data_IF_930624759953
#
_entry.id   IF_930624759953
#
_cell.length_a   1.000
_cell.length_b   1.000
_cell.length_c   1.000
_cell.angle_alpha   90.00
_cell.angle_beta   90.00
_cell.angle_gamma   90.00
#
_symmetry.space_group_name_H-M   'P 1'
#
loop_
_entity.id
_entity.type
_entity.pdbx_description
1 polymer ?
#
# COMPACT_ATOMS: atom_id res chain seq x y z
N UNK A 1 0.07 -17.75 8.31
CA UNK A 1 -0.31 -16.79 7.79
C UNK A 1 -0.69 -15.36 9.09
N UNK A 2 -0.90 -14.57 9.34
CA UNK A 2 -1.94 -14.52 10.74
C UNK A 2 -3.06 -13.97 9.83
N UNK A 3 -4.06 -13.99 11.38
CA UNK A 3 -5.03 -14.18 11.10
C UNK A 3 -6.15 -12.95 10.77
N UNK A 4 -5.40 -11.46 10.73
CA UNK A 4 -5.69 -10.36 10.39
C UNK A 4 -5.33 -10.27 8.89
N UNK A 5 -4.27 -10.81 8.13
CA UNK A 5 -3.93 -11.00 6.79
C UNK A 5 -5.11 -11.72 6.06
N UNK A 6 -5.18 -12.91 6.59
CA UNK A 6 -6.56 -13.66 5.87
C UNK A 6 -8.26 -12.97 5.93
N UNK A 7 -8.29 -12.12 7.08
CA UNK A 7 -9.54 -11.50 7.11
C UNK A 7 -9.28 -10.33 6.21
N UNK A 8 -7.93 -9.16 6.09
CA UNK A 8 -7.59 -8.56 5.01
C UNK A 8 -7.18 -8.86 3.59
N UNK A 9 -7.27 -9.91 3.70
CA UNK A 9 -7.60 -10.82 1.83
C UNK A 9 -9.10 -11.39 1.73
N UNK A 10 -9.94 -11.38 2.43
CA UNK A 10 -11.22 -11.68 2.30
C UNK A 10 -11.61 -10.27 2.39
N UNK A 11 -11.57 -9.20 2.86
CA UNK A 11 -12.07 -7.58 2.85
C UNK A 11 -11.82 -7.22 1.59
N UNK A 12 -10.43 -7.18 1.27
CA UNK A 12 -10.23 -6.72 -0.24
C UNK A 12 -11.11 -7.53 -1.23
N UNK A 13 -11.14 -8.25 -1.22
CA UNK A 13 -12.34 -9.24 -2.14
C UNK A 13 -14.07 -9.13 -2.25
N UNK A 14 -14.58 -8.45 -0.70
CA UNK A 14 -15.64 -8.31 0.19
C UNK A 14 -15.77 -6.78 -0.83
N UNK A 15 -15.19 -6.07 -0.54
CA UNK A 15 -15.17 -4.59 -1.29
C UNK A 15 -14.59 -4.70 -2.34
N UNK A 16 -14.66 -5.45 -3.57
CA UNK A 16 -14.45 -5.47 -4.81
C UNK A 16 -13.25 -5.06 -5.61
N UNK A 17 -12.31 -4.61 -4.43
CA UNK A 17 -11.00 -3.81 -4.88
C UNK A 17 -10.15 -4.91 -5.57
N UNK A 18 -10.06 -6.38 -4.85
CA UNK A 18 -9.15 -7.44 -5.66
C UNK A 18 -10.09 -8.24 -5.96
N UNK A 19 -10.27 -8.19 -7.55
CA UNK A 19 -11.17 -9.10 -7.99
C UNK A 19 -9.72 -9.92 -9.50
N UNK A 20 -10.59 -11.31 -9.50
CA UNK A 20 -10.00 -12.12 -10.73
C UNK A 20 -10.42 -12.29 -11.82
N UNK A 21 -9.84 -12.53 -12.71
CA UNK A 21 -10.88 -12.62 -14.31
C UNK A 21 -9.68 -12.19 -15.27
N UNK A 22 -9.68 -11.69 -16.36
CA UNK A 22 -9.44 -11.54 -17.37
C UNK A 22 -9.47 -10.25 -17.53
N UNK A 23 -8.63 -9.23 -17.30
CA UNK A 23 -8.07 -7.92 -17.23
C UNK A 23 -7.10 -7.28 -18.06
N UNK A 24 -7.11 -6.18 -18.54
CA UNK A 24 -6.16 -5.79 -19.63
C UNK A 24 -5.73 -4.29 -18.70
N UNK A 25 -4.77 -4.26 -18.37
CA UNK A 25 -3.77 -3.56 -17.26
C UNK A 25 -3.52 -1.94 -18.36
N UNK A 26 -3.25 -0.90 -17.74
CA UNK A 26 -2.90 0.78 -18.49
C UNK A 26 -1.20 0.49 -19.63
N UNK A 27 -0.48 -0.55 -19.16
CA UNK A 27 0.31 -1.16 -20.07
C UNK A 27 -0.06 -2.12 -21.13
N UNK A 28 -1.19 -2.44 -21.44
CA UNK A 28 -1.25 -3.54 -22.24
C UNK A 28 -1.43 -4.99 -22.09
N UNK A 29 -0.93 -4.98 -20.65
CA UNK A 29 -0.93 -6.38 -20.45
C UNK A 29 -1.70 -6.72 -19.90
N UNK A 30 -2.20 -8.61 -20.29
CA UNK A 30 -3.47 -9.22 -19.85
C UNK A 30 -2.85 -9.55 -18.29
N UNK A 31 -3.47 -9.46 -17.37
CA UNK A 31 -3.58 -9.78 -15.98
C UNK A 31 -4.84 -10.49 -15.78
N UNK A 32 -4.14 -12.03 -14.51
CA UNK A 32 -5.78 -13.08 -14.31
C UNK A 32 -6.44 -12.52 -13.29
N UNK A 33 -5.78 -11.05 -12.22
CA UNK A 33 -6.24 -10.25 -11.27
C UNK A 33 -6.04 -8.76 -11.82
N UNK A 34 -7.10 -7.94 -11.16
CA UNK A 34 -6.95 -6.62 -10.64
C UNK A 34 -7.36 -6.15 -9.19
N UNK A 35 -6.34 -5.06 -8.93
CA UNK A 35 -6.55 -4.30 -7.48
C UNK A 35 -6.99 -2.65 -7.98
N UNK A 36 -8.06 -2.63 -7.55
CA UNK A 36 -8.32 -0.69 -7.61
C UNK A 36 -8.79 -0.61 -6.01
N UNK A 37 -7.62 0.18 -5.23
CA UNK A 37 -7.83 0.31 -3.82
C UNK A 37 -8.98 1.56 -4.14
N UNK A 38 -9.48 1.93 -5.01
CA UNK A 38 -10.54 3.33 -5.12
C UNK A 38 -11.93 2.91 -5.03
N UNK A 39 -11.71 1.51 -4.78
CA UNK A 39 -13.38 1.09 -4.97
C UNK A 39 -13.93 0.92 -2.71
N UNK A 40 -12.39 1.72 -2.22
CA UNK A 40 -13.04 1.96 -0.48
C UNK A 40 -13.59 3.01 -0.53
N UNK A 41 -14.92 3.15 -0.50
CA UNK A 41 -15.84 4.32 -0.78
C UNK A 41 -16.42 4.50 0.25
N UNK A 42 -17.37 3.73 1.67
CA UNK A 42 -17.81 3.88 2.47
C UNK A 42 -16.88 4.20 3.77
N UNK A 43 -17.45 4.57 4.62
CA UNK A 43 -16.75 4.76 6.28
C UNK A 43 -16.44 3.60 7.08
N UNK A 44 -17.10 2.70 7.05
CA UNK A 44 -16.60 1.01 7.50
C UNK A 44 -15.43 0.04 6.94
N UNK A 45 -15.75 0.56 5.44
CA UNK A 45 -14.69 0.21 4.65
C UNK A 45 -13.01 0.75 5.05
N UNK A 46 -13.11 2.01 5.04
CA UNK A 46 -12.20 2.86 5.48
C UNK A 46 -11.53 3.00 6.58
N UNK A 47 -12.82 2.53 8.14
CA UNK A 47 -12.12 1.95 9.18
C UNK A 47 -11.11 0.88 8.92
N UNK A 48 -12.10 0.23 8.90
CA UNK A 48 -11.27 -1.92 8.37
C UNK A 48 -10.22 -1.20 7.68
N UNK A 49 -9.96 -0.51 6.62
CA UNK A 49 -8.17 -0.41 6.25
C UNK A 49 -7.59 0.05 6.59
N UNK A 50 -8.23 1.12 7.51
CA UNK A 50 -7.00 2.16 8.56
C UNK A 50 -6.59 0.77 9.78
N UNK A 51 -7.29 -0.26 10.43
CA UNK A 51 -6.79 -0.75 11.18
C UNK A 51 -6.10 -2.51 10.50
N UNK A 52 -6.14 -2.14 9.09
CA UNK A 52 -5.26 -3.29 8.49
C UNK A 52 -3.66 -2.75 8.24
N UNK A 53 -4.01 -1.34 8.15
CA UNK A 53 -2.66 -0.58 8.00
C UNK A 53 -1.63 -0.77 9.29
N UNK A 54 -2.22 -0.05 10.18
CA UNK A 54 -1.89 -0.07 11.41
C UNK A 54 -1.46 -1.27 12.31
N UNK A 55 -2.23 -2.44 12.12
CA UNK A 55 -1.90 -3.32 12.39
C UNK A 55 -0.38 -4.10 11.81
N UNK A 56 -0.77 -4.13 10.48
CA UNK A 56 0.83 -4.61 9.55
C UNK A 56 1.85 -3.41 9.87
N UNK A 57 2.14 -2.39 9.94
CA UNK A 57 2.84 -0.74 10.92
C UNK A 57 3.05 -1.21 11.87
N UNK A 58 2.35 -1.52 12.83
CA UNK A 58 2.92 -1.82 14.21
C UNK A 58 3.76 -3.43 14.54
N UNK A 59 3.72 -4.40 14.02
CA UNK A 59 4.14 -5.61 13.57
C UNK A 59 5.60 -5.68 12.71
N UNK A 60 5.68 -4.71 11.87
CA UNK A 60 6.46 -4.70 10.75
C UNK A 60 7.84 -3.61 11.25
N UNK A 61 7.35 -2.55 11.86
CA UNK A 61 7.92 -1.56 12.02
C UNK A 61 8.16 -1.07 13.78
N UNK A 62 6.98 -1.58 14.54
CA UNK A 62 6.92 -0.94 15.70
C UNK A 62 6.24 -0.06 15.72
N UNK A 63 6.53 0.79 16.81
CA UNK A 63 6.27 2.18 17.23
C UNK A 63 6.95 3.04 17.87
N UNK A 64 7.91 3.09 17.23
CA UNK A 64 8.82 4.29 17.31
C UNK A 64 8.92 4.98 15.71
N UNK A 65 7.96 5.86 15.56
CA UNK A 65 7.76 6.83 14.67
C UNK A 65 7.14 7.88 14.81
N UNK A 66 6.62 9.15 13.90
CA UNK A 66 5.97 10.37 14.03
C UNK A 66 4.92 10.57 13.58
N UNK A 67 5.09 9.93 11.85
CA UNK A 67 4.49 10.47 11.06
C UNK A 67 4.45 9.19 9.78
N UNK A 68 2.90 9.47 9.47
CA UNK A 68 2.17 8.47 8.31
C UNK A 68 2.58 9.50 7.65
N UNK A 69 3.12 9.13 5.74
CA UNK A 69 3.32 10.05 4.92
C UNK A 69 2.71 9.33 3.90
N UNK A 70 1.27 10.11 3.32
CA UNK A 70 0.45 8.97 2.06
C UNK A 70 0.66 10.07 0.84
N UNK A 71 1.39 9.86 -0.39
CA UNK A 71 1.30 10.19 -1.69
C UNK A 71 -0.51 10.66 -2.36
N UNK A 72 0.08 12.08 -2.65
CA UNK A 72 -1.42 12.18 -3.17
C UNK A 72 -1.45 11.88 -4.76
N UNK A 73 -2.90 10.79 -4.52
CA UNK A 73 -4.21 11.53 -3.94
C UNK A 73 -4.45 10.16 -3.16
N UNK A 74 -4.56 8.90 -3.38
CA UNK A 74 -5.05 7.77 -2.45
C UNK A 74 -4.06 7.75 -1.04
N UNK A 75 -3.03 7.84 -0.91
CA UNK A 75 -2.31 7.86 0.49
C UNK A 75 -2.60 8.53 1.36
N UNK A 76 -3.74 10.06 0.60
CA UNK A 76 -4.08 11.02 1.53
C UNK A 76 -4.91 10.30 2.83
N UNK A 77 -6.25 9.42 2.00
CA UNK A 77 -7.80 9.01 2.99
C UNK A 77 -6.95 7.63 3.88
N UNK A 78 -5.99 7.06 2.99
CA UNK A 78 -5.10 5.91 4.04
C UNK A 78 -4.38 6.22 4.89
N UNK A 79 -3.35 7.18 4.85
CA UNK A 79 -2.44 7.44 5.85
C UNK A 79 -3.76 8.38 7.07
N UNK A 80 -4.54 9.33 7.02
CA UNK A 80 -5.90 9.79 8.26
C UNK A 80 -6.21 8.99 8.73
N UNK A 81 -6.81 7.69 8.06
CA UNK A 81 -7.68 6.43 8.65
C UNK A 81 -6.83 5.90 9.32
N UNK A 82 -5.46 5.37 9.05
CA UNK A 82 -4.37 4.58 9.62
C UNK A 82 -3.74 5.19 10.51
N UNK A 83 -3.70 6.76 10.44
CA UNK A 83 -3.67 7.41 12.02
C UNK A 83 -4.97 7.73 13.36
N UNK A 84 -5.98 7.56 12.52
CA UNK A 84 -6.95 7.14 13.93
C UNK A 84 -6.95 5.48 14.26
N UNK A 85 -6.74 4.48 13.52
CA UNK A 85 -6.49 3.42 13.95
C UNK A 85 -4.87 3.36 14.95
N UNK A 86 -4.52 3.66 15.18
CA UNK A 86 -2.93 4.19 15.78
C UNK A 86 -3.66 4.30 17.24
N UNK A 87 -3.92 5.37 17.12
CA UNK A 87 -5.15 6.16 18.54
C UNK A 87 -6.09 4.90 19.12
N UNK A 88 -6.91 4.52 18.34
CA UNK A 88 -7.83 3.60 18.45
C UNK A 88 -7.60 2.22 19.38
N UNK A 89 -6.20 1.61 18.90
CA UNK A 89 -5.89 0.01 18.91
C UNK A 89 -4.29 0.56 20.10
N UNK A 90 -4.09 1.26 19.60
CA UNK A 90 -2.90 1.50 20.47
C UNK A 90 -2.58 2.79 21.62
N UNK A 91 -3.36 3.49 21.81
CA UNK A 91 -3.37 4.77 21.87
C UNK A 91 -2.10 5.49 21.94
N UNK A 92 -1.33 5.60 20.45
CA UNK A 92 -0.48 6.16 20.12
C UNK A 92 -1.21 7.28 19.11
N UNK A 93 -0.40 8.64 19.46
CA UNK A 93 -0.83 9.60 18.78
C UNK A 93 0.78 9.88 17.43
N UNK A 94 -0.12 9.60 15.92
CA UNK A 94 0.30 9.55 14.97
C UNK A 94 -0.04 10.47 14.19
N UNK A 95 0.97 11.75 13.70
CA UNK A 95 0.72 12.53 12.66
C UNK A 95 0.57 12.34 11.27
N UNK A 96 -0.44 12.54 10.28
CA UNK A 96 -0.49 12.57 8.64
C UNK A 96 -0.18 13.66 8.46
N UNK A 97 0.58 13.49 6.53
CA UNK A 97 1.32 14.20 6.32
C UNK A 97 1.46 13.77 4.67
N UNK A 98 1.00 14.74 3.64
CA UNK A 98 0.52 13.99 2.76
C UNK A 98 1.35 15.30 1.79
N UNK A 99 1.57 14.97 0.06
CA UNK A 99 2.11 15.83 -0.70
C UNK A 99 0.72 16.53 -1.01
N UNK A 100 1.14 17.76 -2.54
CA UNK A 100 0.20 18.23 -2.74
C UNK A 100 0.88 18.22 -4.47
N UNK A 101 0.11 18.06 -5.30
CA UNK A 101 0.06 17.96 -6.91
C UNK A 101 0.01 19.38 -7.40
N UNK A 102 -0.16 20.24 -6.86
CA UNK A 102 -0.15 21.70 -7.09
C UNK A 102 0.53 22.33 -6.04
N UNK A 103 1.19 23.01 -5.93
CA UNK A 103 1.59 23.91 -5.03
C UNK A 103 0.37 25.30 -4.80
N UNK A 104 0.22 25.31 -3.28
CA UNK A 104 -0.95 26.75 -2.86
C UNK A 104 -0.31 27.39 -2.62
N UNK A 105 -0.37 28.89 -3.40
CA UNK A 105 0.26 30.48 -3.49
C UNK A 105 -0.28 30.82 -2.29
N UNK A 106 -1.67 30.78 -1.54
CA UNK A 106 -2.49 31.73 -1.03
C UNK A 106 -3.09 30.87 0.21
N UNK A 107 -3.43 31.67 1.27
CA UNK A 107 -3.88 31.35 2.40
C UNK A 107 -3.08 30.60 3.49
N UNK A 108 -3.37 29.92 4.73
CA UNK A 108 -2.70 29.71 6.02
C UNK A 108 -1.77 28.69 5.90
N UNK A 109 -2.02 27.65 4.80
CA UNK A 109 -1.56 26.52 4.45
C UNK A 109 -0.76 26.50 3.25
N UNK A 110 -0.28 27.53 2.95
CA UNK A 110 0.87 27.31 1.79
C UNK A 110 2.21 26.42 2.07
N UNK A 111 2.36 26.26 0.57
CA UNK A 111 3.20 24.87 0.51
C UNK A 111 2.93 23.97 -0.36
N UNK A 112 3.67 22.94 -0.28
CA UNK A 112 3.43 21.34 -1.19
C UNK A 112 3.42 20.60 -0.17
N UNK A 113 2.70 20.72 1.00
CA UNK A 113 2.22 19.70 1.92
C UNK A 113 1.16 20.18 2.52
N UNK A 114 0.20 18.90 3.04
CA UNK A 114 -1.15 18.94 3.48
C UNK A 114 -0.89 18.15 5.00
N UNK A 115 -1.79 18.53 5.84
CA UNK A 115 -1.68 17.84 7.32
C UNK A 115 -1.01 18.60 8.14
N UNK A 116 0.05 17.42 8.76
CA UNK A 116 1.15 18.08 9.96
C UNK A 116 2.62 18.59 8.87
N UNK A 117 3.30 19.10 9.49
CA UNK A 117 4.58 19.38 9.32
C UNK A 117 5.74 19.04 9.48
N UNK A 118 6.62 18.03 8.66
CA UNK A 118 7.56 17.68 9.14
C UNK A 118 8.45 18.34 9.61
N UNK A 119 9.32 17.66 10.47
CA UNK A 119 10.61 18.77 11.58
C UNK A 119 12.00 17.83 11.24
N UNK A 120 12.46 18.34 11.38
CA UNK A 120 14.26 17.55 12.09
C UNK A 120 13.59 16.84 12.90
N UNK A 121 14.49 15.45 12.92
CA UNK A 121 14.65 14.43 13.09
C UNK A 121 12.88 13.75 13.44
N UNK A 122 11.99 13.62 12.91
CA UNK A 122 10.73 13.11 12.62
C UNK A 122 11.54 11.70 11.85
N UNK A 123 10.60 10.51 12.40
CA UNK A 123 10.52 9.17 11.85
C UNK A 123 9.34 9.28 11.32
N UNK A 124 9.60 8.47 10.00
CA UNK A 124 8.17 9.11 8.76
C UNK A 124 7.92 7.37 7.98
N UNK A 125 6.46 7.16 8.64
CA UNK A 125 6.77 5.71 7.42
C UNK A 125 5.58 6.42 6.54
N UNK A 126 6.12 5.46 5.23
CA UNK A 126 5.54 5.80 3.73
C UNK A 126 4.83 5.03 3.75
N UNK A 127 2.94 5.67 2.93
CA UNK A 127 2.26 4.44 3.13
C UNK A 127 1.44 4.78 1.70
N UNK A 128 0.89 3.60 1.15
CA UNK A 128 0.56 3.48 -0.75
C UNK A 128 -0.46 2.31 -0.26
N UNK A 129 -1.14 2.31 -1.38
CA UNK A 129 -2.21 1.44 -1.88
C UNK A 129 -1.60 0.23 -2.38
N UNK A 130 -0.93 0.26 -3.74
CA UNK A 130 0.74 -0.32 -4.36
C UNK A 130 1.30 0.63 -4.85
N UNK A 131 2.42 -0.23 -5.71
CA UNK A 131 3.42 -0.05 -6.39
C UNK A 131 3.75 -1.02 -7.79
N UNK A 132 3.73 -0.32 -8.45
CA UNK A 132 4.13 -0.91 -10.10
C UNK A 132 5.42 -0.45 -10.68
N UNK A 133 5.57 0.40 -10.47
CA UNK A 133 6.82 1.55 -11.25
C UNK A 133 7.39 2.30 -10.18
N UNK A 134 7.38 2.26 -8.59
CA UNK A 134 7.64 2.85 -7.87
C UNK A 134 7.68 4.28 -8.06
N UNK A 135 7.33 4.82 -9.40
CA UNK A 135 6.99 6.23 -9.35
C UNK A 135 6.33 7.83 -8.48
N UNK A 136 5.75 6.76 -7.88
CA UNK A 136 4.85 7.91 -6.85
C UNK A 136 6.64 8.04 -5.68
N UNK A 137 7.31 6.99 -5.21
CA UNK A 137 8.39 7.00 -4.49
C UNK A 137 9.58 8.06 -5.03
N UNK A 138 9.56 8.01 -6.33
CA UNK A 138 10.65 8.53 -7.30
C UNK A 138 10.07 10.63 -6.57
N UNK A 139 8.95 10.65 -7.12
CA UNK A 139 8.24 11.87 -6.75
C UNK A 139 8.66 12.73 -5.47
N UNK A 140 8.30 11.19 -4.43
CA UNK A 140 7.95 11.70 -2.96
C UNK A 140 8.78 12.12 -1.95
N UNK A 141 9.54 10.72 -1.78
CA UNK A 141 10.96 10.86 -0.80
C UNK A 141 11.73 12.00 -1.36
N UNK A 142 12.24 12.30 -2.56
CA UNK A 142 13.13 13.79 -2.53
C UNK A 142 12.32 15.08 -1.92
N UNK A 143 11.28 15.00 -2.01
CA UNK A 143 10.43 15.92 -1.33
C UNK A 143 10.29 16.05 0.13
N UNK A 144 9.67 14.80 0.75
CA UNK A 144 10.24 14.36 2.20
C UNK A 144 11.41 14.64 3.04
N UNK A 145 12.45 14.36 2.14
CA UNK A 145 13.90 14.32 2.52
C UNK A 145 14.37 16.01 2.46
N UNK A 146 14.08 17.16 1.65
CA UNK A 146 14.10 18.07 1.34
C UNK A 146 13.72 19.20 1.99
N UNK A 147 12.70 18.97 2.89
CA UNK A 147 11.72 19.81 3.51
C UNK A 147 12.44 19.71 5.10
N UNK A 148 12.83 18.40 5.66
CA UNK A 148 12.92 18.19 6.80
C UNK A 148 14.24 17.20 6.84
N UNK A 149 14.97 17.26 8.12
CA UNK A 149 16.23 16.33 8.54
C UNK A 149 15.59 15.19 8.90
N UNK A 150 14.93 14.22 8.22
CA UNK A 150 13.86 13.13 8.54
C UNK A 150 14.29 11.77 8.53
N UNK A 151 14.29 10.41 9.41
CA UNK A 151 14.29 9.00 8.89
C UNK A 151 13.10 8.95 8.14
N UNK A 152 13.26 8.06 6.88
CA UNK A 152 12.13 7.41 6.59
C UNK A 152 12.40 6.14 6.90
N UNK A 153 11.55 5.20 8.00
CA UNK A 153 11.46 4.18 8.35
C UNK A 153 11.00 2.85 7.39
N UNK A 154 10.14 3.02 6.73
CA UNK A 154 9.84 2.22 6.01
C UNK A 154 8.90 2.52 4.93
N UNK A 155 8.42 2.06 3.98
CA UNK A 155 7.33 1.80 3.03
C UNK A 155 6.45 0.81 3.79
N UNK A 156 5.11 0.85 3.80
CA UNK A 156 3.90 -0.35 3.76
C UNK A 156 3.06 0.18 2.52
N UNK A 157 2.75 -1.09 2.19
CA UNK A 157 1.57 -0.51 0.85
C UNK A 157 0.51 -2.20 1.24
N UNK A 158 -0.49 -2.09 0.51
CA UNK A 158 -2.17 -3.36 0.85
C UNK A 158 -0.86 -4.38 0.05
N UNK A 159 -0.80 -4.69 -0.94
CA UNK A 159 -0.67 -6.00 -1.66
C UNK A 159 0.76 -5.40 -2.37
N UNK A 160 1.95 -7.03 -1.98
CA UNK A 160 2.63 -6.81 -3.05
C UNK A 160 2.69 -7.83 -4.10
N UNK A 161 2.48 -7.08 -5.66
CA UNK A 161 2.13 -8.20 -6.22
C UNK A 161 2.67 -8.94 -7.03
N UNK A 162 4.14 -9.28 -6.38
CA UNK A 162 5.42 -9.77 -7.20
C UNK A 162 5.59 -9.46 -8.54
N UNK A 163 5.52 -8.90 -9.13
CA UNK A 163 5.81 -8.32 -10.46
C UNK A 163 6.80 -7.72 -10.60
N UNK A 164 7.61 -8.19 -11.50
CA UNK A 164 8.95 -7.08 -12.05
C UNK A 164 8.70 -5.68 -11.96
N UNK A 165 9.28 -5.24 -11.56
CA UNK A 165 8.99 -3.49 -12.17
C UNK A 165 9.83 -3.25 -13.22
N UNK A 166 9.77 -2.05 -13.70
CA UNK A 166 10.37 -1.63 -15.41
C UNK A 166 11.41 -1.42 -15.24
N UNK A 167 12.58 -1.63 -14.12
CA UNK A 167 13.85 -1.78 -14.41
C UNK A 167 14.63 -3.09 -14.59
N UNK A 168 13.65 -3.86 -14.75
CA UNK A 168 14.39 -5.52 -14.97
C UNK A 168 13.62 -6.82 -14.03
N UNK A 169 14.78 -7.22 -13.30
CA UNK A 169 14.12 -8.66 -12.43
C UNK A 169 13.71 -8.58 -11.51
N UNK A 170 13.72 -7.57 -10.64
CA UNK A 170 13.30 -7.56 -9.14
C UNK A 170 11.90 -6.72 -9.39
N UNK A 171 11.45 -7.14 -7.63
CA UNK A 171 9.75 -5.75 -7.95
C UNK A 171 10.39 -4.33 -7.41
N UNK A 172 9.36 -3.90 -7.69
CA UNK A 172 9.35 -2.40 -7.39
C UNK A 172 9.30 -2.13 -6.22
N UNK A 173 9.16 -3.13 -4.90
CA UNK A 173 9.51 -2.73 -3.45
C UNK A 173 10.96 -3.06 -3.53
N UNK A 174 11.65 -3.79 -4.49
CA UNK A 174 13.01 -4.38 -3.98
C UNK A 174 13.78 -3.13 -4.62
N UNK A 175 13.33 -2.12 -5.83
CA UNK A 175 13.80 -1.31 -6.40
C UNK A 175 14.12 -0.17 -5.29
N UNK A 176 12.66 0.10 -4.67
CA UNK A 176 12.69 1.30 -3.79
C UNK A 176 13.38 1.06 -2.64
N UNK A 177 13.73 -0.16 -2.02
CA UNK A 177 14.68 -0.62 -1.12
C UNK A 177 15.96 -0.07 -1.57
N UNK A 178 16.16 -0.90 -2.43
CA UNK A 178 18.07 -0.31 -2.54
C UNK A 178 18.28 1.05 -3.04
N UNK A 179 17.13 1.71 -3.98
CA UNK A 179 17.60 3.16 -4.31
C UNK A 179 17.35 4.09 -3.15
N UNK A 180 16.65 3.60 -2.12
CA UNK A 180 16.72 4.97 -1.30
C UNK A 180 16.85 4.41 0.66
N UNK A 181 17.41 3.21 0.83
CA UNK A 181 17.81 2.56 1.47
C UNK A 181 17.24 2.28 2.86
N UNK A 182 15.83 2.22 2.83
CA UNK A 182 14.90 1.87 4.18
C UNK A 182 13.92 0.72 3.33
N UNK A 183 13.67 0.11 4.34
CA UNK A 183 12.60 -1.14 4.01
C UNK A 183 11.10 -1.19 3.46
N UNK A 184 10.71 -2.16 2.99
CA UNK A 184 9.68 -1.96 2.23
C UNK A 184 8.75 -3.21 2.48
N UNK A 185 7.37 -3.11 3.01
CA UNK A 185 6.55 -4.36 3.21
C UNK A 185 5.31 -3.81 2.33
N UNK A 186 4.56 -5.56 2.38
CA UNK A 186 3.33 -5.37 2.11
C UNK A 186 2.51 -5.70 3.39
N UNK A 187 1.12 -5.50 2.94
CA UNK A 187 -0.22 -6.26 4.59
C UNK A 187 0.68 -7.60 3.78
N UNK A 188 -0.09 -7.91 2.63
CA UNK A 188 -0.09 -9.30 2.22
C UNK A 188 0.74 -9.37 1.14
N UNK A 189 1.37 -10.36 0.23
CA UNK A 189 2.10 -11.21 -0.76
C UNK A 189 0.52 -11.31 -2.01
N UNK A 190 0.75 -11.46 -3.18
CA UNK A 190 -0.01 -12.24 -3.86
C UNK A 190 -0.06 -13.64 -3.95
N UNK A 191 1.54 -14.30 -3.38
CA UNK A 191 1.45 -15.37 -2.76
C UNK A 191 0.36 -15.87 -1.42
N UNK A 192 0.55 -14.98 -0.59
CA UNK A 192 -0.48 -15.36 -0.08
C UNK A 192 -1.85 -15.03 -0.02
N UNK A 193 -2.23 -14.53 -0.69
CA UNK A 193 -3.67 -14.27 -1.78
C UNK A 193 -4.29 -15.46 -2.42
N UNK A 194 -3.28 -16.09 -3.20
CA UNK A 194 -3.89 -17.42 -4.12
C UNK A 194 -3.60 -18.93 -2.45
N UNK A 195 -2.41 -19.09 -2.04
CA UNK A 195 -2.46 -19.86 -1.03
C UNK A 195 -4.30 -19.63 0.27
N UNK A 196 -4.30 -18.59 0.11
CA UNK A 196 -5.49 -18.55 1.30
C UNK A 196 -7.01 -18.64 0.69
N UNK A 197 -6.94 -17.92 -0.97
CA UNK A 197 -8.37 -18.32 -1.58
C UNK A 197 -8.66 -19.61 -2.87
N UNK A 198 -7.35 -19.85 -3.24
CA UNK A 198 -7.23 -20.96 -4.15
C UNK A 198 -8.22 -22.33 -3.33
N UNK A 199 -8.92 -22.02 -4.43
CA UNK A 199 -10.28 -23.49 -3.93
C UNK A 199 -11.28 -23.33 -3.16
N UNK A 200 -11.19 -22.24 -2.58
CA UNK A 200 -11.59 -21.82 -0.90
C UNK A 200 -13.27 -21.09 -1.19
N UNK A 201 -14.11 -21.34 -0.65
CA UNK A 201 -15.26 -20.33 -0.67
C UNK A 201 -15.24 -18.84 0.26
N UNK A 202 -15.28 -18.11 -1.20
CA UNK A 202 -15.09 -16.62 -0.21
C UNK A 202 -16.10 -15.39 -0.89
N UNK A 203 -17.19 -14.88 0.01
CA UNK A 203 -18.43 -14.37 -0.06
C UNK A 203 -19.35 -15.30 -0.76
N UNK A 204 -19.69 -16.65 -1.09
CA UNK A 204 -20.27 -17.61 -1.18
C UNK A 204 -20.08 -18.46 -2.30
N UNK A 205 -18.66 -17.82 -3.03
CA UNK A 205 -17.94 -18.42 -3.96
C UNK A 205 -16.78 -18.64 -4.60
N UNK A 206 -16.37 -19.72 -5.13
CA UNK A 206 -14.65 -19.75 -5.20
C UNK A 206 -14.43 -18.61 -6.09
N UNK A 207 -13.50 -17.82 -5.75
CA UNK A 207 -12.84 -16.97 -6.83
C UNK A 207 -11.40 -16.84 -7.40
N UNK A 208 -10.67 -18.14 -6.61
CA UNK A 208 -9.73 -18.58 -7.46
C UNK A 208 -9.84 -20.47 -7.28
N UNK A 209 -10.38 -20.63 -8.54
CA UNK A 209 -10.88 -21.98 -9.07
C UNK A 209 -9.35 -22.37 -9.88
N UNK A 210 -9.01 -23.71 -9.86
CA UNK A 210 -8.54 -23.94 -11.18
C UNK A 210 -7.63 -23.09 -12.16
N UNK A 211 -8.98 -23.07 -13.22
CA UNK A 211 -8.37 -21.94 -14.39
C UNK A 211 -8.13 -20.36 -13.59
N UNK A 212 -8.14 -19.50 -13.14
CA UNK A 212 -7.92 -18.72 -12.64
C UNK A 212 -6.06 -19.41 -11.94
N UNK A 213 -6.59 -20.33 -11.20
CA UNK A 213 -4.93 -20.62 -10.65
C UNK A 213 -3.98 -20.90 -11.86
N UNK A 214 -4.22 -21.47 -12.53
CA UNK A 214 -3.20 -22.15 -13.97
C UNK A 214 -3.04 -20.30 -14.45
N UNK A 215 -3.97 -19.44 -14.87
CA UNK A 215 -4.19 -18.14 -15.39
C UNK A 215 -2.73 -17.33 -14.87
N UNK A 216 -3.09 -17.38 -13.02
CA UNK A 216 -1.99 -16.69 -12.47
C UNK A 216 -0.57 -17.25 -12.56
N UNK A 217 -0.47 -18.64 -12.10
CA UNK A 217 0.75 -19.20 -12.85
C UNK A 217 1.66 -19.25 -14.25
N UNK A 218 0.67 -18.79 -15.16
CA UNK A 218 1.35 -18.63 -16.13
C UNK A 218 1.52 -17.29 -16.97
N UNK A 219 0.89 -16.50 -15.73
CA UNK A 219 1.09 -15.06 -15.61
C UNK A 219 2.39 -14.75 -15.14
N UNK A 220 2.67 -15.32 -13.71
CA UNK A 220 3.92 -15.12 -13.13
C UNK A 220 5.05 -15.87 -13.87
N UNK A 221 5.01 -16.68 -14.66
CA UNK A 221 6.11 -17.63 -15.33
C UNK A 221 7.02 -16.09 -16.03
N UNK A 222 6.02 -15.16 -16.88
CA UNK A 222 6.48 -14.17 -17.78
C UNK A 222 7.15 -12.91 -17.05
N UNK A 223 5.76 -12.83 -15.65
CA UNK A 223 6.05 -11.10 -15.22
C UNK A 223 6.15 -11.36 -13.89
N UNK A 224 6.88 -12.78 -12.92
CA UNK A 224 6.99 -12.51 -11.65
C UNK A 224 7.97 -12.35 -11.82
N UNK A 225 8.47 -11.63 -10.34
CA UNK A 225 9.85 -11.74 -9.61
C UNK A 225 10.04 -12.98 -8.47
N UNK A 226 11.34 -13.18 -8.58
CA UNK A 226 11.73 -14.16 -7.42
C UNK A 226 12.02 -13.47 -5.89
#
# INVERSE_FOLDING_TARGET
MEQYKQEFIEFMVESDVLKFGEFTLKSGRKSPFFMNAGAYVTGSQLMRLGEYYARAIHETYGDDFDVLFGPAYKGIPISVVTAVAFHNLYGKEVRYCSDRKEEKDHGADKGSFLGSKLKDGDRVVMIEDVTTSGKSMEETVPKVRGVADVTIVGLMVSLNRMEKGLGGEKSALEEIREKYGFETNAIVTMEEVVEHLYNRTCQGRVVIDDTIKAAIDDYYKQYGCN
#
